data_IF_432396111476
#
_entry.id   IF_432396111476
#
_cell.length_a   1.000
_cell.length_b   1.000
_cell.length_c   1.000
_cell.angle_alpha   90.00
_cell.angle_beta   90.00
_cell.angle_gamma   90.00
#
_symmetry.space_group_name_H-M   'P 1'
#
loop_
_entity.id
_entity.type
_entity.pdbx_description
1 polymer ?
#
# COMPACT_ATOMS: atom_id res chain seq x y z
N UNK A 1 -23.54 12.03 -37.30
CA UNK A 1 -23.00 13.09 -36.07
C UNK A 1 -22.15 12.17 -35.98
N UNK A 2 -20.92 12.51 -36.44
CA UNK A 2 -19.94 11.96 -35.73
C UNK A 2 -19.23 12.29 -34.49
N UNK A 3 -19.51 11.28 -33.65
CA UNK A 3 -19.08 10.93 -32.14
C UNK A 3 -17.34 11.43 -32.23
N UNK A 4 -17.07 12.54 -31.64
CA UNK A 4 -15.27 12.59 -31.52
C UNK A 4 -15.47 11.26 -30.53
N UNK A 5 -14.80 10.17 -30.98
CA UNK A 5 -14.33 9.20 -30.01
C UNK A 5 -13.47 10.13 -29.26
N UNK A 6 -13.34 10.75 -28.40
CA UNK A 6 -12.29 11.03 -26.71
C UNK A 6 -11.49 9.89 -26.51
N UNK A 7 -10.09 10.11 -27.15
CA UNK A 7 -8.84 8.80 -26.74
C UNK A 7 -8.54 9.60 -25.54
N UNK A 8 -9.04 8.64 -24.55
CA UNK A 8 -8.49 9.34 -23.80
C UNK A 8 -6.92 8.79 -23.53
N UNK A 9 -5.84 9.30 -23.06
CA UNK A 9 -4.87 9.36 -23.17
C UNK A 9 -4.76 8.05 -22.11
N UNK A 10 -3.59 7.11 -22.35
CA UNK A 10 -3.44 5.98 -21.64
C UNK A 10 -2.75 6.57 -20.29
N UNK A 11 -2.40 7.78 -19.71
CA UNK A 11 -2.27 8.51 -19.16
C UNK A 11 -2.27 9.61 -19.28
N UNK A 12 -3.70 10.60 -18.56
CA UNK A 12 -3.86 11.58 -18.97
C UNK A 12 -2.92 12.69 -18.32
N UNK A 13 -2.20 13.53 -19.36
CA UNK A 13 -1.57 14.87 -18.96
C UNK A 13 -2.44 15.62 -18.79
N UNK A 14 -3.30 15.95 -17.64
CA UNK A 14 -4.20 17.02 -16.87
C UNK A 14 -3.07 18.38 -17.50
N UNK A 15 -4.18 19.25 -18.29
CA UNK A 15 -3.69 20.39 -18.66
C UNK A 15 -3.24 21.17 -16.89
N UNK A 16 -2.34 22.30 -17.77
CA UNK A 16 -2.02 23.47 -16.74
C UNK A 16 -3.11 24.08 -15.87
N UNK A 17 -4.26 24.35 -16.36
CA UNK A 17 -5.39 25.06 -15.99
C UNK A 17 -5.60 23.68 -15.07
N UNK A 18 -6.10 22.53 -15.36
CA UNK A 18 -6.69 21.76 -15.05
C UNK A 18 -5.79 20.99 -13.54
N UNK A 19 -4.39 21.24 -13.65
CA UNK A 19 -3.54 21.30 -12.57
C UNK A 19 -3.53 22.07 -11.38
N UNK A 20 -3.81 23.26 -12.24
CA UNK A 20 -3.99 24.81 -11.20
C UNK A 20 -5.64 24.46 -10.14
N UNK A 21 -6.81 24.18 -10.84
CA UNK A 21 -7.79 23.75 -10.62
C UNK A 21 -7.49 23.21 -9.43
N UNK A 22 -7.03 21.74 -9.54
CA UNK A 22 -7.00 20.41 -8.93
C UNK A 22 -6.17 21.31 -7.41
N UNK A 23 -5.00 21.57 -7.34
CA UNK A 23 -4.63 22.40 -6.15
C UNK A 23 -5.49 23.19 -5.41
N UNK A 24 -5.94 24.04 -6.45
CA UNK A 24 -7.04 24.68 -5.61
C UNK A 24 -8.18 24.31 -4.74
N UNK A 25 -8.82 23.28 -5.05
CA UNK A 25 -9.66 21.69 -4.59
C UNK A 25 -8.97 21.26 -3.23
N UNK A 26 -7.92 20.90 -3.35
CA UNK A 26 -7.20 20.45 -2.38
C UNK A 26 -6.49 21.20 -1.42
N UNK A 27 -6.43 22.62 -1.35
CA UNK A 27 -5.98 23.34 -0.46
C UNK A 27 -7.67 24.23 0.14
N UNK A 28 -8.82 23.54 -0.35
CA UNK A 28 -10.48 23.77 0.43
C UNK A 28 -10.78 22.59 1.15
N UNK A 29 -10.86 22.92 2.61
CA UNK A 29 -11.56 22.39 3.28
C UNK A 29 -12.85 20.97 2.45
N UNK A 30 -12.49 19.63 3.04
CA UNK A 30 -13.94 19.40 2.57
C UNK A 30 -15.12 19.71 2.42
N UNK A 31 -15.71 20.60 3.54
CA UNK A 31 -16.49 20.63 3.71
C UNK A 31 -17.44 22.01 2.95
N UNK A 32 -16.24 22.80 2.87
CA UNK A 32 -16.53 24.21 1.71
C UNK A 32 -16.69 23.49 0.53
N UNK A 33 -16.15 22.21 -0.37
CA UNK A 33 -15.73 21.95 -1.47
C UNK A 33 -17.31 21.73 -2.81
N UNK A 34 -18.00 21.17 -1.55
CA UNK A 34 -19.57 21.33 -2.60
C UNK A 34 -20.23 22.49 -2.78
N UNK A 35 -19.92 23.50 -1.32
CA UNK A 35 -20.89 24.79 -2.01
C UNK A 35 -19.86 25.69 -2.95
N UNK A 36 -19.32 25.39 -3.17
CA UNK A 36 -17.76 26.13 -3.98
C UNK A 36 -17.82 25.23 -5.42
N UNK A 37 -18.08 24.09 -5.28
CA UNK A 37 -18.15 23.40 -6.76
C UNK A 37 -17.78 24.44 -8.05
N UNK A 38 -18.95 24.64 -8.58
CA UNK A 38 -18.61 25.87 -9.41
C UNK A 38 -17.25 26.61 -9.71
N UNK A 39 -17.04 27.22 -8.20
CA UNK A 39 -15.53 27.76 -8.71
C UNK A 39 -14.34 27.58 -8.41
N UNK A 40 -14.83 26.17 -7.97
CA UNK A 40 -13.01 25.15 -7.98
C UNK A 40 -13.74 24.14 -9.44
N UNK A 41 -14.25 24.55 -10.46
CA UNK A 41 -14.48 23.86 -11.50
C UNK A 41 -14.32 21.97 -11.16
N UNK A 42 -15.52 21.51 -9.81
CA UNK A 42 -15.37 20.12 -10.13
C UNK A 42 -16.00 19.39 -10.72
N UNK A 43 -16.91 20.03 -11.55
CA UNK A 43 -18.07 19.31 -12.85
C UNK A 43 -17.20 19.24 -13.90
N UNK A 44 -15.96 19.98 -14.09
CA UNK A 44 -14.65 20.03 -15.21
C UNK A 44 -14.10 18.71 -15.65
N UNK A 45 -13.88 18.03 -16.45
CA UNK A 45 -13.49 16.65 -16.54
C UNK A 45 -11.77 16.68 -16.27
N UNK A 46 -11.39 18.02 -16.96
CA UNK A 46 -9.78 18.47 -16.57
C UNK A 46 -9.12 18.36 -15.25
N UNK A 47 -10.25 19.02 -14.48
CA UNK A 47 -9.96 19.23 -12.99
C UNK A 47 -10.12 17.87 -12.03
N UNK A 48 -11.41 16.91 -12.98
CA UNK A 48 -11.40 15.67 -12.22
C UNK A 48 -10.09 14.49 -12.50
N UNK A 49 -9.70 14.57 -13.69
CA UNK A 49 -8.75 13.93 -14.05
C UNK A 49 -7.16 14.22 -13.55
N UNK A 50 -7.06 15.58 -13.24
CA UNK A 50 -5.90 16.03 -12.53
C UNK A 50 -6.30 15.76 -10.64
N UNK A 51 -7.05 16.12 -10.20
CA UNK A 51 -7.29 15.37 -9.17
C UNK A 51 -7.03 13.95 -9.29
N UNK A 52 -7.66 13.25 -10.09
CA UNK A 52 -7.47 11.74 -9.61
C UNK A 52 -6.16 11.40 -10.38
N UNK A 53 -4.92 11.75 -10.96
CA UNK A 53 -3.91 11.75 -11.26
C UNK A 53 -2.98 12.23 -9.67
N UNK A 54 -3.08 13.69 -9.23
CA UNK A 54 -2.69 13.63 -7.75
C UNK A 54 -2.52 12.92 -6.84
N UNK A 55 -4.03 12.26 -6.73
CA UNK A 55 -4.28 11.07 -5.70
C UNK A 55 -4.21 10.24 -5.87
N UNK A 56 -3.67 9.56 -6.81
CA UNK A 56 -2.95 7.83 -7.38
C UNK A 56 -1.45 8.26 -7.01
N UNK A 57 -1.14 9.66 -7.40
CA UNK A 57 0.95 9.80 -6.56
C UNK A 57 0.62 9.81 -5.63
N UNK A 58 -0.41 9.93 -4.41
CA UNK A 58 -0.01 10.49 -3.39
C UNK A 58 -0.76 9.15 -2.66
N UNK A 59 -1.16 8.00 -2.50
CA UNK A 59 -2.06 6.71 -2.42
C UNK A 59 -1.60 6.10 -1.20
N UNK A 60 0.32 5.82 -1.89
CA UNK A 60 1.17 5.32 -0.91
C UNK A 60 1.51 5.77 0.11
N UNK A 61 1.85 7.18 -0.30
CA UNK A 61 2.35 8.03 1.00
C UNK A 61 1.44 8.39 1.85
N UNK A 62 0.08 8.96 1.63
CA UNK A 62 -0.87 9.31 2.46
C UNK A 62 -2.26 8.46 2.13
N UNK A 63 -2.40 7.15 2.48
CA UNK A 63 -3.94 6.43 2.76
C UNK A 63 -4.91 6.54 2.96
N UNK A 64 -4.71 7.46 3.99
CA UNK A 64 -6.16 8.10 5.10
C UNK A 64 -6.42 9.21 4.04
N UNK A 65 -5.86 9.86 3.83
CA UNK A 65 -6.00 11.34 2.90
C UNK A 65 -6.49 11.10 1.91
N UNK A 66 -5.83 9.91 0.85
CA UNK A 66 -6.70 10.16 0.00
C UNK A 66 -7.89 8.79 -0.35
N UNK A 67 -7.98 8.35 0.85
CA UNK A 67 -9.03 7.36 0.90
C UNK A 67 -10.37 8.98 1.16
N UNK A 68 -10.28 9.66 2.06
CA UNK A 68 -11.31 10.54 2.33
C UNK A 68 -11.47 11.55 0.90
N UNK A 69 -10.70 11.90 0.40
CA UNK A 69 -10.64 12.52 -1.00
C UNK A 69 -11.43 12.02 -1.63
N UNK A 70 -10.94 10.65 -1.66
CA UNK A 70 -11.44 9.75 -3.23
C UNK A 70 -12.90 9.36 -3.03
N UNK A 71 -13.59 9.38 -1.30
CA UNK A 71 -14.83 8.80 -1.28
C UNK A 71 -15.74 10.02 -1.19
N UNK A 72 -14.89 11.68 -1.17
CA UNK A 72 -15.85 12.92 -1.64
C UNK A 72 -16.13 13.32 -2.97
N UNK A 73 -15.01 12.59 -3.76
CA UNK A 73 -15.56 13.00 -4.97
C UNK A 73 -15.99 11.79 -5.86
N UNK A 74 -16.14 10.64 -5.26
CA UNK A 74 -17.55 9.71 -5.63
C UNK A 74 -18.32 10.31 -5.62
N UNK A 75 -18.49 9.98 -4.20
CA UNK A 75 -19.85 11.36 -3.70
C UNK A 75 -20.39 12.25 -4.66
N UNK A 76 -19.40 12.95 -4.61
CA UNK A 76 -19.59 14.63 -5.36
C UNK A 76 -20.12 13.99 -7.16
N UNK A 77 -19.55 12.99 -7.56
CA UNK A 77 -19.68 12.18 -8.74
C UNK A 77 -21.11 12.06 -8.99
N UNK A 78 -21.24 10.81 -8.27
CA UNK A 78 -22.62 10.00 -7.89
C UNK A 78 -24.17 10.84 -7.49
N UNK A 79 -23.78 12.08 -7.31
CA UNK A 79 -24.84 12.89 -6.81
C UNK A 79 -26.02 13.06 -7.94
N UNK A 80 -27.15 13.03 -7.73
CA UNK A 80 -28.05 12.95 -9.37
C UNK A 80 -28.29 15.06 -9.11
N UNK A 81 -28.27 14.47 -10.48
CA UNK A 81 -27.89 15.80 -11.64
C UNK A 81 -26.72 16.64 -11.63
N UNK A 82 -25.59 15.89 -12.02
CA UNK A 82 -24.05 16.81 -12.30
C UNK A 82 -24.18 16.39 -13.57
N UNK A 83 -23.61 16.84 -14.53
CA UNK A 83 -23.60 17.02 -15.73
C UNK A 83 -22.19 17.35 -15.66
N UNK A 84 -21.73 15.96 -15.52
CA UNK A 84 -19.92 15.72 -15.49
C UNK A 84 -19.88 15.10 -17.02
N UNK A 85 -19.47 16.12 -17.86
CA UNK A 85 -19.05 15.59 -19.46
C UNK A 85 -20.07 14.79 -19.87
N UNK A 86 -19.47 14.00 -21.07
CA UNK A 86 -20.14 12.89 -21.21
C UNK A 86 -20.39 11.54 -20.42
N UNK A 87 -21.53 10.84 -20.59
CA UNK A 87 -22.04 9.46 -19.84
C UNK A 87 -20.10 8.45 -19.60
N UNK A 88 -19.66 8.25 -20.64
CA UNK A 88 -18.75 7.30 -20.24
C UNK A 88 -17.41 7.78 -19.62
N UNK A 89 -17.74 9.45 -19.52
CA UNK A 89 -16.69 10.25 -18.20
C UNK A 89 -16.93 9.90 -17.33
N UNK A 90 -18.33 10.45 -16.89
CA UNK A 90 -18.61 9.99 -15.78
C UNK A 90 -18.45 8.65 -14.95
N UNK A 91 -18.73 7.93 -15.73
CA UNK A 91 -18.88 6.34 -15.48
C UNK A 91 -17.29 6.13 -14.85
N UNK A 92 -16.67 6.22 -15.80
CA UNK A 92 -14.65 6.58 -16.06
C UNK A 92 -14.29 7.36 -14.35
N UNK A 93 -14.58 8.25 -13.99
CA UNK A 93 -14.68 9.11 -13.03
C UNK A 93 -14.69 8.28 -11.73
N UNK A 94 -16.57 7.77 -11.49
CA UNK A 94 -16.87 6.98 -10.62
C UNK A 94 -15.66 5.68 -10.56
N UNK A 95 -15.49 4.71 -11.72
CA UNK A 95 -14.73 3.95 -10.94
C UNK A 95 -13.34 4.45 -10.46
N UNK A 96 -12.95 5.29 -11.15
CA UNK A 96 -11.46 5.55 -10.52
C UNK A 96 -10.82 6.09 -9.36
N UNK A 97 -11.90 7.00 -8.94
CA UNK A 97 -12.36 7.57 -7.34
C UNK A 97 -12.81 6.22 -6.47
N UNK A 98 -13.48 5.07 -6.95
CA UNK A 98 -13.88 4.15 -6.24
C UNK A 98 -12.79 3.15 -5.97
N UNK A 99 -11.91 2.93 -6.89
CA UNK A 99 -10.55 2.39 -6.73
C UNK A 99 -9.53 2.75 -6.07
N UNK A 100 -9.37 4.43 -6.37
CA UNK A 100 -8.66 5.14 -5.25
C UNK A 100 -8.85 4.87 -3.83
N UNK A 101 -10.37 4.92 -4.02
CA UNK A 101 -10.80 4.75 -2.12
C UNK A 101 -10.76 3.16 -1.56
N UNK A 102 -10.80 2.41 -2.22
CA UNK A 102 -10.44 0.62 -2.12
C UNK A 102 -9.20 0.98 -1.75
N UNK A 103 -8.25 1.00 -2.88
CA UNK A 103 -6.84 0.97 -2.75
C UNK A 103 -6.50 1.69 -1.35
N UNK A 104 -6.84 2.68 -0.79
CA UNK A 104 -6.10 3.40 0.41
C UNK A 104 -7.30 2.76 1.44
N UNK A 105 -8.23 2.24 1.73
CA UNK A 105 -8.97 1.04 2.30
C UNK A 105 -8.11 -0.07 2.96
N UNK A 106 -7.82 -0.52 1.47
CA UNK A 106 -6.93 -1.97 1.24
C UNK A 106 -5.62 -1.74 2.36
N UNK A 107 -5.04 -0.71 1.86
CA UNK A 107 -3.51 -0.33 2.45
C UNK A 107 -4.01 0.06 4.23
N UNK A 108 -5.32 0.82 4.28
CA UNK A 108 -5.19 0.79 6.06
C UNK A 108 -5.94 -0.67 6.76
N UNK A 109 -5.84 -1.36 5.73
CA UNK A 109 -6.37 -2.90 6.60
C UNK A 109 -7.56 -3.01 6.83
N UNK A 110 -8.57 -2.25 6.50
CA UNK A 110 -10.18 -1.68 5.90
C UNK A 110 -10.54 -2.60 4.99
N UNK A 111 -10.03 -3.80 4.89
CA UNK A 111 -10.94 -5.00 4.10
C UNK A 111 -12.34 -4.81 3.22
N UNK A 112 -12.96 -5.16 4.32
CA UNK A 112 -15.12 -4.90 4.26
C UNK A 112 -15.27 -3.19 3.43
N UNK A 113 -14.56 -2.54 3.80
CA UNK A 113 -14.74 -0.79 3.21
C UNK A 113 -13.78 -0.88 1.40
N UNK A 114 -12.61 -2.10 1.64
CA UNK A 114 -12.03 -2.04 0.34
C UNK A 114 -12.93 -2.59 -0.78
N UNK A 115 -13.32 -3.77 -0.38
CA UNK A 115 -14.25 -4.69 -1.19
C UNK A 115 -15.43 -3.76 -1.98
N UNK A 116 -16.31 -3.48 -1.08
CA UNK A 116 -17.20 -2.16 -1.17
C UNK A 116 -16.89 -1.32 -2.29
N UNK A 117 -15.46 -0.27 -2.20
CA UNK A 117 -15.17 0.26 -3.01
C UNK A 117 -14.60 -0.90 -4.67
N UNK A 118 -14.15 -1.63 -4.13
CA UNK A 118 -13.76 -2.51 -5.58
C UNK A 118 -14.97 -3.07 -6.04
N UNK A 119 -15.83 -3.19 -5.96
CA UNK A 119 -17.22 -3.69 -6.67
C UNK A 119 -18.20 -2.36 -6.88
N UNK A 120 -17.63 -0.85 -6.61
CA UNK A 120 -17.91 0.17 -7.35
C UNK A 120 -17.28 0.39 -8.59
N UNK A 121 -15.54 0.23 -8.09
CA UNK A 121 -14.89 0.42 -9.46
C UNK A 121 -15.43 -0.35 -10.42
N UNK A 122 -15.31 -1.95 -10.68
CA UNK A 122 -16.52 -2.50 -11.22
C UNK A 122 -17.01 -2.30 -12.09
N UNK A 123 -18.33 -1.74 -11.15
CA UNK A 123 -19.69 -1.29 -11.76
C UNK A 123 -19.32 -0.30 -12.72
N UNK A 124 -18.78 1.00 -12.45
CA UNK A 124 -17.94 2.39 -12.67
C UNK A 124 -17.11 1.75 -14.54
N UNK A 125 -15.81 1.09 -14.41
CA UNK A 125 -15.23 0.55 -15.24
C UNK A 125 -15.68 -0.09 -16.30
N UNK A 126 -17.18 -1.32 -16.17
CA UNK A 126 -17.50 -2.51 -17.26
C UNK A 126 -18.15 -1.18 -18.29
N UNK A 127 -18.92 -0.25 -17.93
CA UNK A 127 -19.21 1.11 -18.91
C UNK A 127 -18.26 1.79 -20.04
N UNK A 128 -17.21 1.58 -19.55
CA UNK A 128 -16.14 2.32 -20.26
C UNK A 128 -15.45 2.02 -21.17
N UNK A 129 -15.11 2.98 -22.55
CA UNK A 129 -14.32 2.45 -23.88
C UNK A 129 -13.15 1.67 -23.43
N UNK A 130 -12.56 2.16 -22.02
CA UNK A 130 -11.50 1.03 -22.12
C UNK A 130 -11.06 0.36 -20.94
N UNK A 131 -12.28 -0.02 -20.83
CA UNK A 131 -12.34 -0.81 -19.55
C UNK A 131 -11.57 -2.27 -19.53
N UNK A 132 -10.64 -2.46 -20.69
CA UNK A 132 -10.43 -3.41 -20.19
C UNK A 132 -8.64 -3.33 -19.10
N UNK A 133 -8.16 -2.09 -19.61
CA UNK A 133 -6.82 -1.31 -18.35
C UNK A 133 -7.64 -1.35 -17.01
N UNK A 134 -8.62 -0.41 -17.03
CA UNK A 134 -9.22 0.04 -15.72
C UNK A 134 -9.06 -1.37 -14.77
N UNK A 135 -9.86 -2.31 -15.37
CA UNK A 135 -10.37 -3.41 -14.80
C UNK A 135 -9.31 -4.67 -14.46
N UNK A 136 -8.13 -4.29 -15.55
CA UNK A 136 -6.89 -5.08 -15.18
C UNK A 136 -6.04 -4.21 -13.87
N UNK A 137 -6.21 -2.77 -13.31
CA UNK A 137 -5.72 -2.24 -12.27
C UNK A 137 -6.54 -2.93 -11.31
N UNK A 138 -7.89 -3.01 -11.18
CA UNK A 138 -8.76 -3.56 -10.30
C UNK A 138 -8.58 -4.96 -10.13
N UNK A 139 -8.06 -5.67 -11.00
CA UNK A 139 -7.52 -7.04 -10.86
C UNK A 139 -6.56 -7.02 -9.76
N UNK A 140 -5.51 -6.43 -10.63
CA UNK A 140 -4.20 -6.29 -9.57
C UNK A 140 -4.48 -5.91 -8.33
N UNK A 141 -5.54 -4.75 -7.73
CA UNK A 141 -5.80 -4.48 -6.51
C UNK A 141 -5.98 -5.35 -5.31
N UNK A 142 -7.15 -6.50 -5.79
CA UNK A 142 -7.98 -7.64 -5.75
C UNK A 142 -7.44 -8.96 -5.76
N UNK A 143 -5.99 -8.84 -6.74
CA UNK A 143 -4.61 -10.10 -6.05
C UNK A 143 -3.68 -9.67 -5.30
N UNK A 144 -2.85 -8.15 -4.64
CA UNK A 144 -2.27 -7.90 -3.96
C UNK A 144 -3.01 -8.09 -2.45
N UNK A 145 -4.64 -7.77 -2.81
CA UNK A 145 -5.44 -8.17 -1.37
C UNK A 145 -4.94 -9.70 -1.22
N UNK A 146 -5.48 -10.76 -2.08
CA UNK A 146 -5.15 -12.13 -2.02
C UNK A 146 -3.55 -12.62 -1.48
N UNK A 147 -2.80 -11.71 -1.67
CA UNK A 147 -1.04 -11.75 -1.09
C UNK A 147 -1.22 -11.41 -0.04
N UNK A 148 -1.56 -10.45 0.83
CA UNK A 148 -1.97 -9.89 1.98
C UNK A 148 -3.34 -11.11 3.31
N UNK A 149 -3.60 -11.75 2.23
CA UNK A 149 -4.75 -12.81 3.11
C UNK A 149 -3.73 -14.08 2.99
N UNK A 150 -2.67 -14.19 2.30
CA UNK A 150 -1.37 -14.90 2.59
C UNK A 150 -1.97 -16.04 1.67
N UNK A 151 -2.87 -16.03 0.39
CA UNK A 151 -3.46 -16.85 -0.60
C UNK A 151 -2.21 -16.90 -1.67
N UNK A 152 -1.38 -17.48 -1.23
CA UNK A 152 0.19 -17.34 -2.28
C UNK A 152 -0.24 -18.47 -3.72
N UNK A 153 -0.62 -19.26 -3.57
CA UNK A 153 -0.60 -20.06 -4.59
C UNK A 153 -2.15 -19.47 -5.35
N UNK A 154 -2.77 -19.11 -5.01
CA UNK A 154 -3.84 -18.29 -5.91
C UNK A 154 -3.01 -16.78 -6.73
N UNK A 155 -2.12 -15.84 -5.99
CA UNK A 155 -1.28 -14.79 -6.51
C UNK A 155 -0.45 -16.07 -7.63
N UNK A 156 0.07 -16.75 -7.54
CA UNK A 156 1.05 -17.60 -8.28
C UNK A 156 0.19 -18.14 -9.48
N UNK A 157 -1.21 -18.42 -9.64
CA UNK A 157 -1.84 -18.87 -10.53
C UNK A 157 -2.16 -17.84 -11.16
N UNK A 158 -2.45 -16.32 -10.80
CA UNK A 158 -3.38 -15.18 -11.27
C UNK A 158 -2.15 -14.57 -12.20
N UNK A 159 -1.08 -14.34 -11.97
CA UNK A 159 0.16 -13.18 -11.48
C UNK A 159 0.55 -13.65 -12.93
N UNK A 160 0.86 -14.47 -13.78
CA UNK A 160 1.10 -14.60 -15.20
C UNK A 160 0.18 -14.12 -16.21
N UNK A 161 -0.78 -14.35 -15.92
CA UNK A 161 -2.36 -13.90 -16.95
C UNK A 161 -2.34 -12.11 -16.97
N UNK A 162 -2.37 -11.49 -15.82
CA UNK A 162 -2.57 -10.45 -15.51
C UNK A 162 -1.23 -9.56 -16.03
N UNK A 163 0.09 -10.04 -16.17
CA UNK A 163 1.36 -9.44 -16.47
C UNK A 163 1.19 -9.93 -17.74
N UNK A 164 0.63 -10.37 -18.52
CA UNK A 164 0.26 -10.55 -20.18
C UNK A 164 -0.58 -9.79 -20.11
N UNK A 165 -1.96 -9.12 -19.45
CA UNK A 165 -2.63 -8.55 -20.21
C UNK A 165 -2.18 -6.86 -20.10
N UNK A 166 -1.40 -6.90 -19.05
CA UNK A 166 -0.95 -5.45 -19.04
C UNK A 166 0.21 -5.11 -20.25
N UNK A 167 0.60 -5.88 -20.69
CA UNK A 167 1.55 -5.99 -21.55
C UNK A 167 0.97 -5.79 -22.89
N UNK A 168 -0.35 -7.12 -23.24
CA UNK A 168 -1.18 -6.35 -24.34
C UNK A 168 -1.46 -5.21 -24.37
N UNK A 169 -1.61 -4.49 -23.61
CA UNK A 169 -2.11 -2.90 -23.69
C UNK A 169 -0.72 -1.71 -23.61
N UNK A 170 0.15 -2.57 -23.67
CA UNK A 170 1.37 -1.45 -23.57
C UNK A 170 1.84 -0.37 -22.01
N UNK A 171 0.87 -1.51 -20.74
CA UNK A 171 0.91 -0.72 -19.48
C UNK A 171 2.23 -1.11 -18.62
N UNK A 172 3.75 -0.73 -19.21
CA UNK A 172 4.46 -1.33 -18.50
C UNK A 172 4.66 -0.94 -17.51
N UNK A 173 4.37 0.18 -16.65
CA UNK A 173 4.25 0.09 -14.90
C UNK A 173 3.88 -0.18 -14.43
N UNK A 174 2.25 -0.90 -15.01
CA UNK A 174 1.42 -1.86 -14.40
C UNK A 174 2.28 -3.53 -14.50
N UNK A 175 2.94 -3.37 -15.63
CA UNK A 175 4.03 -4.68 -15.27
C UNK A 175 5.08 -4.66 -14.36
N UNK A 176 5.53 -3.75 -13.99
CA UNK A 176 6.51 -3.18 -12.70
C UNK A 176 6.19 -3.73 -11.49
N UNK A 177 4.78 -3.57 -11.18
CA UNK A 177 4.26 -3.70 -10.13
C UNK A 177 3.36 -5.13 -10.05
N UNK A 178 3.04 -5.83 -10.94
CA UNK A 178 2.81 -7.09 -11.06
C UNK A 178 4.48 -7.98 -10.60
N UNK A 179 5.37 -7.36 -11.24
CA UNK A 179 6.55 -8.08 -11.06
C UNK A 179 6.97 -7.48 -9.70
N UNK A 180 7.02 -6.52 -8.97
CA UNK A 180 6.99 -6.11 -7.51
C UNK A 180 6.25 -7.17 -6.74
N UNK A 181 4.64 -7.21 -6.79
CA UNK A 181 4.15 -8.23 -6.44
C UNK A 181 4.52 -9.78 -6.29
N UNK A 182 5.53 -9.82 -7.50
CA UNK A 182 6.50 -11.78 -7.53
C UNK A 182 7.83 -11.04 -6.30
N UNK A 183 8.07 -10.48 -6.42
CA UNK A 183 9.22 -10.52 -5.74
C UNK A 183 8.53 -10.23 -4.28
N UNK A 184 7.59 -9.70 -3.74
CA UNK A 184 7.25 -9.92 -2.56
C UNK A 184 6.85 -11.44 -2.34
N UNK A 185 6.06 -12.21 -3.58
CA UNK A 185 5.95 -13.75 -3.44
C UNK A 185 7.00 -14.53 -2.48
N UNK A 186 8.44 -14.04 -3.42
CA UNK A 186 9.99 -14.54 -3.45
C UNK A 186 10.50 -14.53 -2.06
N UNK A 187 9.67 -13.30 -1.56
CA UNK A 187 10.35 -13.04 -0.16
C UNK A 187 9.79 -13.81 1.18
N UNK A 188 8.36 -14.06 0.54
CA UNK A 188 7.45 -14.91 1.51
C UNK A 188 7.91 -16.79 1.89
N UNK A 189 8.31 -16.91 0.54
CA UNK A 189 8.79 -18.32 0.23
C UNK A 189 10.33 -18.60 0.73
N UNK A 190 10.42 -17.73 1.34
CA UNK A 190 12.13 -17.65 1.68
C UNK A 190 13.05 -17.77 0.14
N UNK A 191 12.99 -17.53 -0.54
CA UNK A 191 13.64 -17.69 -2.25
C UNK A 191 14.12 -16.17 -2.24
N UNK A 192 14.72 -15.62 -0.94
CA UNK A 192 15.92 -14.15 -1.14
C UNK A 192 16.24 -13.55 -2.42
N UNK A 193 17.61 -14.93 -2.68
CA UNK A 193 18.44 -14.52 -3.78
C UNK A 193 17.14 -14.32 -5.24
N UNK A 194 16.58 -14.94 -5.22
CA UNK A 194 15.87 -14.68 -6.53
C UNK A 194 14.39 -13.17 -6.34
N UNK A 195 14.36 -13.11 -5.24
CA UNK A 195 13.47 -11.57 -5.30
C UNK A 195 14.95 -10.82 -5.24
N UNK A 196 15.82 -10.91 -4.42
CA UNK A 196 16.42 -9.45 -5.03
C UNK A 196 16.87 -9.42 -6.11
N UNK A 197 16.93 -9.93 -7.55
CA UNK A 197 17.46 -10.27 -8.55
C UNK A 197 15.85 -9.69 -9.46
N UNK A 198 14.98 -9.95 -8.78
CA UNK A 198 13.63 -9.24 -9.62
C UNK A 198 13.95 -7.56 -9.01
N UNK A 199 14.11 -7.51 -7.60
CA UNK A 199 13.77 -6.13 -7.05
C UNK A 199 14.78 -5.19 -8.08
N UNK A 200 15.76 -6.09 -8.23
CA UNK A 200 17.41 -4.91 -8.90
C UNK A 200 16.33 -4.90 -10.61
N UNK A 201 16.11 -5.73 -11.39
CA UNK A 201 15.36 -5.77 -12.43
C UNK A 201 14.15 -4.53 -12.39
N UNK A 202 13.36 -4.85 -11.63
CA UNK A 202 12.51 -3.76 -11.75
C UNK A 202 12.99 -2.33 -11.18
N UNK A 203 14.07 -1.92 -10.65
CA UNK A 203 15.11 -1.27 -10.36
C UNK A 203 15.62 -0.15 -11.78
N UNK A 204 16.11 -0.82 -12.29
CA UNK A 204 16.89 -0.82 -13.46
C UNK A 204 15.31 -0.14 -14.66
N UNK A 205 14.36 -1.32 -14.81
CA UNK A 205 13.78 -0.72 -15.91
C UNK A 205 12.64 -0.24 -15.50
N UNK A 206 12.16 0.71 -13.86
CA UNK A 206 11.73 1.55 -13.74
C UNK A 206 12.33 2.84 -13.52
N UNK A 207 13.96 3.18 -13.90
CA UNK A 207 15.08 3.94 -14.19
C UNK A 207 15.02 4.14 -15.64
N UNK A 208 14.58 3.41 -16.56
CA UNK A 208 14.44 3.76 -17.78
C UNK A 208 13.03 4.30 -18.37
N UNK A 209 12.00 3.73 -17.50
CA UNK A 209 10.90 4.52 -18.00
C UNK A 209 10.47 5.73 -17.08
N UNK A 210 12.04 6.38 -16.32
CA UNK A 210 11.50 7.51 -16.00
C UNK A 210 10.92 7.82 -14.36
N UNK A 211 10.53 6.74 -13.50
CA UNK A 211 9.59 6.10 -12.73
C UNK A 211 10.26 6.31 -11.36
N UNK A 212 11.07 7.53 -10.75
CA UNK A 212 11.71 7.44 -9.41
C UNK A 212 10.97 7.11 -8.07
N UNK A 213 10.11 7.11 -8.02
CA UNK A 213 9.18 6.18 -6.96
C UNK A 213 9.37 5.05 -7.17
N UNK A 214 9.05 4.23 -8.05
CA UNK A 214 9.29 3.14 -8.46
C UNK A 214 10.14 2.45 -8.02
N UNK A 215 11.27 3.26 -8.59
CA UNK A 215 13.03 2.81 -8.10
C UNK A 215 13.28 3.07 -6.54
N UNK A 216 12.30 3.58 -6.01
CA UNK A 216 12.99 3.75 -4.44
C UNK A 216 12.50 2.63 -4.10
N UNK A 217 11.20 2.45 -4.48
CA UNK A 217 10.44 1.55 -3.34
C UNK A 217 11.10 -0.07 -3.96
N UNK A 218 11.85 0.10 -5.05
CA UNK A 218 12.41 -1.50 -5.25
C UNK A 218 13.28 -1.23 -4.30
N UNK A 219 14.41 -0.53 -4.27
CA UNK A 219 15.65 -0.37 -3.23
C UNK A 219 14.98 -0.78 -1.81
N UNK A 220 14.12 0.10 -1.00
CA UNK A 220 13.20 -0.18 -0.28
C UNK A 220 13.07 -1.23 0.31
N UNK A 221 12.28 -2.55 -0.53
CA UNK A 221 12.72 -3.84 -0.56
C UNK A 221 13.72 -4.76 -0.60
N UNK A 222 14.86 -4.21 -1.46
CA UNK A 222 15.92 -4.85 -1.58
C UNK A 222 17.08 -4.70 -0.24
N UNK A 223 16.55 -3.34 0.44
CA UNK A 223 17.33 -3.18 1.58
C UNK A 223 16.48 -4.17 2.76
N UNK A 224 15.23 -4.55 2.49
CA UNK A 224 14.62 -5.59 3.16
C UNK A 224 15.21 -7.01 3.39
N UNK A 225 14.86 -7.35 1.82
CA UNK A 225 15.56 -8.77 1.74
C UNK A 225 17.12 -8.64 1.98
N UNK A 226 18.02 -7.48 1.55
CA UNK A 226 19.36 -7.94 2.11
C UNK A 226 19.09 -8.13 3.93
N UNK A 227 18.69 -7.45 4.27
CA UNK A 227 18.38 -7.23 6.11
C UNK A 227 17.84 -9.06 6.28
N UNK A 228 17.51 -9.05 5.71
CA UNK A 228 16.63 -10.68 6.17
C UNK A 228 17.92 -11.84 5.74
N UNK A 229 18.43 -11.59 4.61
CA UNK A 229 19.56 -12.41 4.22
C UNK A 229 20.52 -12.20 5.45
N UNK A 230 20.91 -10.62 6.34
CA UNK A 230 22.26 -10.63 7.34
C UNK A 230 23.29 -9.91 5.97
N UNK A 231 22.80 -9.57 4.96
CA UNK A 231 23.99 -8.60 3.95
C UNK A 231 23.69 -7.44 4.48
N UNK A 232 24.53 -7.37 5.23
CA UNK A 232 24.84 -5.84 5.57
C UNK A 232 24.96 -4.78 4.72
N UNK A 233 26.36 -5.24 3.25
CA UNK A 233 26.47 -4.45 2.39
C UNK A 233 25.50 -3.90 1.42
N UNK A 234 24.66 -4.57 1.19
CA UNK A 234 23.54 -4.67 0.24
C UNK A 234 22.35 -4.29 0.54
N UNK A 235 21.96 -4.19 1.96
CA UNK A 235 21.33 -3.22 2.60
C UNK A 235 21.41 -1.88 2.74
N UNK A 236 22.59 -1.91 3.27
CA UNK A 236 23.30 0.12 3.50
C UNK A 236 23.36 0.36 2.20
N UNK A 237 23.78 -0.34 0.75
CA UNK A 237 24.11 0.12 -0.27
C UNK A 237 22.34 0.79 -1.11
N UNK A 238 21.43 -0.74 -1.16
CA UNK A 238 20.09 -0.22 -1.20
C UNK A 238 19.28 0.90 -0.48
N UNK A 239 19.43 1.26 0.85
CA UNK A 239 19.37 2.51 1.82
C UNK A 239 19.66 3.36 1.30
N UNK A 240 20.77 3.88 1.43
CA UNK A 240 21.57 4.72 0.65
C UNK A 240 20.98 5.53 -0.46
N UNK A 241 20.21 4.17 -1.58
CA UNK A 241 19.67 4.81 -2.77
C UNK A 241 18.44 5.84 -2.92
N UNK A 242 17.41 4.78 -1.73
CA UNK A 242 16.10 4.83 -1.39
C UNK A 242 15.66 6.02 -0.81
N UNK A 243 16.69 6.00 -0.06
CA UNK A 243 16.03 7.29 1.27
C UNK A 243 16.11 9.15 0.72
N UNK A 244 17.26 9.26 -0.30
CA UNK A 244 17.20 10.47 -0.22
C UNK A 244 16.14 10.39 -1.35
N UNK A 245 15.59 9.66 -2.25
CA UNK A 245 14.44 9.74 -3.16
C UNK A 245 12.79 9.87 -2.29
N UNK A 246 12.67 8.90 -1.51
CA UNK A 246 11.83 8.67 -0.66
C UNK A 246 11.23 9.92 0.17
N UNK A 247 12.89 10.57 0.69
CA UNK A 247 12.75 12.09 0.95
C UNK A 247 11.99 13.31 0.25
N UNK A 248 12.85 13.31 -0.53
CA UNK A 248 12.10 14.12 -1.82
C UNK A 248 10.78 13.96 -2.28
N UNK A 249 10.27 13.03 -2.33
CA UNK A 249 8.77 12.60 -2.86
C UNK A 249 7.81 12.57 -1.74
N UNK A 250 8.45 13.08 -0.27
CA UNK A 250 7.47 12.62 0.93
C UNK A 250 6.85 11.07 1.69
N UNK A 251 7.59 10.47 0.77
CA UNK A 251 6.80 8.92 1.09
C UNK A 251 7.14 8.73 2.51
N UNK A 252 6.83 8.94 3.40
CA UNK A 252 6.93 8.05 4.56
C UNK A 252 6.65 6.76 4.83
N UNK A 253 4.98 5.95 4.36
CA UNK A 253 5.32 4.86 4.20
C UNK A 253 6.48 3.85 3.78
N UNK A 254 7.53 4.44 2.49
CA UNK A 254 8.32 3.65 2.23
C UNK A 254 9.50 3.58 3.29
N UNK A 255 10.01 4.77 3.17
CA UNK A 255 10.70 5.77 4.54
C UNK A 255 10.42 4.89 5.59
N UNK A 256 9.35 4.64 6.54
CA UNK A 256 9.64 3.40 7.16
C UNK A 256 9.82 1.81 7.19
N UNK A 257 8.85 1.37 6.04
CA UNK A 257 9.36 0.16 6.13
C UNK A 257 11.19 -0.01 5.53
N UNK A 258 11.81 1.00 5.06
CA UNK A 258 13.06 0.79 4.95
C UNK A 258 14.00 0.71 5.85
N UNK A 259 13.23 1.86 7.31
CA UNK A 259 13.99 1.54 8.78
C UNK A 259 13.47 0.13 9.09
N UNK A 260 12.58 -0.37 9.16
CA UNK A 260 11.98 -1.43 9.11
C UNK A 260 12.85 -2.39 9.02
N UNK A 261 13.87 -2.27 7.67
CA UNK A 261 14.28 -2.92 6.75
C UNK A 261 16.13 -3.27 7.33
N UNK A 262 16.60 -2.18 7.98
CA UNK A 262 17.64 -1.70 8.83
C UNK A 262 17.61 -2.28 10.12
N UNK A 263 16.54 -2.67 10.94
CA UNK A 263 15.99 -3.11 11.90
C UNK A 263 16.16 -4.15 11.95
N UNK A 264 15.27 -5.04 10.64
CA UNK A 264 16.14 -6.59 10.62
C UNK A 264 17.35 -6.90 10.64
N UNK A 265 18.14 -6.34 9.90
CA UNK A 265 19.40 -6.21 9.86
C UNK A 265 20.57 -6.29 10.98
N UNK A 266 19.93 -5.38 11.56
CA UNK A 266 20.65 -4.96 12.91
C UNK A 266 20.22 -6.69 14.01
N UNK A 267 19.06 -6.87 13.47
CA UNK A 267 18.66 -8.34 14.69
C UNK A 267 19.02 -9.22 13.96
N UNK A 268 19.72 -9.67 12.62
CA UNK A 268 20.53 -10.49 12.11
C UNK A 268 21.70 -11.21 12.53
N UNK A 269 21.97 -9.63 12.60
CA UNK A 269 23.44 -9.16 13.00
C UNK A 269 23.91 -9.66 14.00
N UNK A 270 22.60 -9.73 15.41
CA UNK A 270 22.81 -9.95 16.87
C UNK A 270 22.89 -8.32 17.30
N UNK A 271 22.86 -7.15 16.86
CA UNK A 271 22.38 -6.19 17.31
C UNK A 271 21.65 -6.27 18.08
N UNK A 272 20.73 -6.67 19.32
CA UNK A 272 19.48 -6.80 19.86
C UNK A 272 19.08 -5.55 20.24
N UNK A 273 19.77 -4.66 20.75
CA UNK A 273 19.60 -3.13 21.63
C UNK A 273 18.65 -1.89 20.36
N UNK A 274 20.36 -2.55 19.72
CA UNK A 274 20.03 -1.31 18.47
C UNK A 274 18.70 -1.53 17.94
N UNK A 275 18.58 -3.14 17.19
CA UNK A 275 17.48 -3.46 16.37
C UNK A 275 16.16 -2.82 17.22
N UNK A 276 15.88 -2.78 18.49
CA UNK A 276 14.72 -2.40 18.96
C UNK A 276 14.82 -1.36 18.80
N UNK A 277 15.49 -0.12 19.41
CA UNK A 277 15.63 0.90 18.80
C UNK A 277 15.15 1.43 17.69
N UNK A 278 15.43 0.72 16.66
CA UNK A 278 15.52 1.23 15.39
C UNK A 278 14.11 0.88 14.96
N UNK A 279 13.17 -0.31 15.37
CA UNK A 279 12.30 -0.98 15.37
C UNK A 279 10.98 -0.30 15.74
N UNK A 280 11.19 0.65 17.34
CA UNK A 280 10.71 1.25 17.74
C UNK A 280 10.78 3.30 17.20
N UNK A 281 12.00 3.37 16.36
CA UNK A 281 11.92 4.35 15.47
C UNK A 281 10.43 4.29 14.28
N UNK A 282 10.55 3.31 13.58
CA UNK A 282 9.85 2.71 12.46
C UNK A 282 8.39 2.46 13.42
N UNK A 283 7.62 2.13 14.29
CA UNK A 283 6.82 2.27 14.71
C UNK A 283 6.39 4.16 15.39
N UNK A 284 7.11 4.73 15.19
CA UNK A 284 7.07 5.98 15.37
C UNK A 284 6.34 6.63 14.12
N UNK A 285 7.48 6.49 12.97
CA UNK A 285 6.83 6.58 11.49
C UNK A 285 5.53 6.25 11.36
N UNK A 286 5.42 5.18 11.20
CA UNK A 286 4.37 4.23 11.35
C UNK A 286 2.46 4.89 11.92
N UNK A 287 2.75 5.20 13.13
CA UNK A 287 1.86 6.16 14.02
C UNK A 287 1.71 7.61 13.62
N UNK A 288 2.66 8.08 12.75
CA UNK A 288 2.26 9.21 12.41
C UNK A 288 1.99 9.23 11.29
N UNK A 289 1.36 8.25 10.31
CA UNK A 289 0.59 8.01 9.03
C UNK A 289 -0.77 7.28 9.03
N UNK A 290 -1.14 6.89 10.67
CA UNK A 290 -1.65 5.92 10.94
C UNK A 290 -1.86 4.34 9.97
N UNK A 291 -0.38 3.63 9.91
CA UNK A 291 -0.90 2.36 9.76
C UNK A 291 -0.56 1.31 10.72
N UNK A 292 -1.56 0.96 11.67
CA UNK A 292 -2.14 0.44 12.72
C UNK A 292 -1.56 -1.47 12.53
N UNK A 293 -2.20 -1.45 11.48
CA UNK A 293 -1.70 -2.96 11.27
C UNK A 293 0.10 -2.97 11.14
N UNK A 294 1.02 -2.40 10.82
CA UNK A 294 2.08 -2.43 10.59
C UNK A 294 2.87 -1.94 12.34
N UNK A 295 1.99 -1.30 13.07
CA UNK A 295 2.69 -0.75 14.11
C UNK A 295 2.39 -2.02 14.91
N UNK A 296 1.28 -2.60 15.06
CA UNK A 296 0.90 -3.90 15.64
C UNK A 296 1.84 -5.14 15.16
N UNK A 297 2.13 -5.13 14.16
CA UNK A 297 3.35 -6.26 13.63
C UNK A 297 4.71 -5.91 14.84
N UNK A 298 5.35 -4.47 14.22
CA UNK A 298 6.74 -4.14 14.84
C UNK A 298 6.24 -4.04 16.96
N UNK A 299 5.19 -4.20 17.46
CA UNK A 299 4.74 -4.19 18.85
C UNK A 299 5.52 -6.17 19.07
N UNK A 300 4.90 -6.61 17.98
CA UNK A 300 5.45 -7.98 18.50
C UNK A 300 6.89 -8.46 18.34
N UNK A 301 7.03 -7.81 17.54
CA UNK A 301 8.45 -7.44 16.96
C UNK A 301 9.55 -7.63 18.19
N UNK A 302 9.38 -6.11 18.46
CA UNK A 302 9.75 -5.62 19.60
C UNK A 302 9.81 -6.83 20.96
N UNK A 303 8.52 -7.13 20.75
CA UNK A 303 7.95 -7.60 22.16
C UNK A 303 9.16 -9.29 22.52
N UNK A 304 9.13 -10.08 20.91
CA UNK A 304 9.93 -11.36 21.19
C UNK A 304 11.49 -10.64 21.66
N UNK A 305 12.06 -9.58 20.60
CA UNK A 305 13.33 -9.31 20.70
C UNK A 305 13.16 -8.83 23.24
N UNK A 306 12.48 -7.76 22.94
CA UNK A 306 12.74 -7.66 24.96
C UNK A 306 12.30 -8.89 25.63
N UNK A 307 11.83 -10.35 25.06
CA UNK A 307 11.79 -11.50 25.74
C UNK A 307 13.38 -12.06 25.70
N UNK A 308 14.07 -11.96 24.80
CA UNK A 308 15.35 -12.14 24.77
C UNK A 308 16.33 -11.65 25.37
N UNK A 309 16.08 -10.55 25.82
CA UNK A 309 17.04 -9.76 26.88
C UNK A 309 16.61 -9.75 28.23
N UNK A 310 15.49 -10.84 28.63
CA UNK A 310 14.82 -10.86 30.19
C UNK A 310 13.87 -9.67 30.27
N UNK A 311 13.78 -8.50 29.28
CA UNK A 311 13.15 -7.52 29.86
C UNK A 311 11.11 -7.72 29.61
N UNK A 312 10.90 -8.95 30.39
CA UNK A 312 9.63 -9.16 30.18
C UNK A 312 8.58 -8.29 30.56
N UNK A 313 8.53 -7.55 30.99
CA UNK A 313 7.62 -6.06 31.23
C UNK A 313 6.94 -5.75 30.41
N UNK A 314 8.08 -4.75 29.76
CA UNK A 314 8.65 -4.10 28.44
C UNK A 314 7.85 -5.07 27.79
N UNK A 315 7.81 -6.55 27.15
CA UNK A 315 7.36 -6.90 26.38
C UNK A 315 5.79 -7.13 26.12
N UNK A 316 5.46 -7.39 27.76
CA UNK A 316 4.08 -7.32 27.91
C UNK A 316 3.14 -5.86 27.21
N UNK A 317 4.10 -4.85 27.58
CA UNK A 317 2.98 -3.29 27.02
C UNK A 317 3.26 -3.51 25.81
N UNK A 318 4.06 -3.94 25.32
CA UNK A 318 4.41 -3.88 23.84
C UNK A 318 3.00 -5.17 22.69
N UNK A 319 2.74 -5.90 23.33
CA UNK A 319 2.13 -7.33 23.39
C UNK A 319 0.52 -6.39 23.43
N UNK A 320 0.28 -5.99 24.81
CA UNK A 320 -1.08 -4.70 25.13
C UNK A 320 -1.24 -4.04 24.51
N UNK A 321 -0.24 -3.13 23.70
CA UNK A 321 -0.36 -2.20 22.38
C UNK A 321 -1.26 -2.92 21.19
N UNK A 322 -0.46 -3.97 21.16
CA UNK A 322 -1.15 -4.89 19.49
C UNK A 322 -2.36 -5.24 19.66
N UNK A 323 -2.14 -6.32 20.73
CA UNK A 323 -3.82 -6.98 20.75
C UNK A 323 -4.94 -6.68 20.48
N UNK A 324 -5.45 -5.44 20.50
CA UNK A 324 -6.75 -4.19 19.85
C UNK A 324 -7.02 -4.50 18.66
N UNK A 325 -5.58 -3.64 17.78
CA UNK A 325 -5.19 -3.78 16.83
C UNK A 325 -5.55 -5.19 15.75
N UNK A 326 -4.94 -5.90 16.40
CA UNK A 326 -4.78 -7.41 16.13
C UNK A 326 -6.11 -8.22 15.88
N UNK A 327 -6.95 -8.08 17.09
CA UNK A 327 -8.11 -8.00 17.35
C UNK A 327 -9.50 -7.95 15.89
N UNK A 328 -9.17 -6.73 15.92
CA UNK A 328 -9.85 -6.22 14.65
C UNK A 328 -9.65 -6.58 13.39
N UNK A 329 -8.39 -7.57 13.22
CA UNK A 329 -7.85 -8.24 11.68
C UNK A 329 -8.69 -9.20 11.66
N UNK A 330 -9.28 -9.66 10.63
CA UNK A 330 -9.79 -11.20 10.64
C UNK A 330 -8.86 -12.03 10.40
N UNK A 331 -8.41 -13.08 11.21
CA UNK A 331 -7.53 -13.59 11.17
C UNK A 331 -7.57 -15.31 10.53
N UNK A 332 -6.68 -15.82 10.21
CA UNK A 332 -6.71 -17.48 9.93
C UNK A 332 -7.31 -18.18 11.50
N UNK A 333 -7.57 -19.53 11.40
CA UNK A 333 -7.68 -20.33 12.80
C UNK A 333 -6.56 -20.29 13.80
N UNK A 334 -5.64 -20.48 12.88
CA UNK A 334 -4.13 -20.34 13.82
C UNK A 334 -3.63 -19.06 14.41
N UNK A 335 -3.63 -18.01 13.98
CA UNK A 335 -3.30 -16.88 14.48
C UNK A 335 -4.49 -16.67 15.25
N UNK A 336 -5.71 -17.08 15.17
CA UNK A 336 -6.56 -16.40 15.99
C UNK A 336 -6.46 -17.52 17.32
N UNK A 337 -5.79 -18.66 17.58
CA UNK A 337 -5.56 -19.34 18.33
C UNK A 337 -4.43 -18.84 19.16
N UNK A 338 -3.19 -18.60 18.19
CA UNK A 338 -2.24 -17.77 18.84
C UNK A 338 -3.14 -16.63 19.59
N UNK A 339 -3.38 -15.63 19.73
CA UNK A 339 -3.90 -14.57 19.98
C UNK A 339 -4.62 -14.63 21.67
N UNK A 340 -5.75 -15.77 21.18
CA UNK A 340 -6.31 -16.42 21.88
C UNK A 340 -5.00 -17.05 23.79
N UNK A 341 -4.35 -17.28 23.42
CA UNK A 341 -3.01 -17.92 24.48
C UNK A 341 -2.31 -16.62 24.72
N UNK A 342 -2.12 -15.51 24.00
CA UNK A 342 -1.66 -14.25 23.81
C UNK A 342 -1.86 -13.51 24.94
N UNK A 343 -3.35 -13.59 24.73
CA UNK A 343 -3.92 -12.64 25.67
C UNK A 343 -4.69 -13.40 26.98
N UNK A 344 -4.78 -14.76 27.18
CA UNK A 344 -4.62 -15.41 28.39
C UNK A 344 -3.63 -15.02 28.99
N UNK A 345 -1.85 -15.05 28.48
CA UNK A 345 -1.42 -15.29 29.35
C UNK A 345 -0.67 -13.77 29.68
N UNK A 346 -1.27 -12.78 28.82
CA UNK A 346 -1.10 -11.36 29.04
C UNK A 346 -1.91 -11.11 30.41
N UNK A 347 -3.32 -11.35 30.54
CA UNK A 347 -3.66 -11.35 31.88
C UNK A 347 -3.43 -12.17 32.96
N UNK A 348 -2.78 -13.07 33.17
CA UNK A 348 -1.88 -13.84 34.31
C UNK A 348 -0.47 -13.05 34.61
N UNK A 349 -0.12 -12.08 33.86
CA UNK A 349 0.68 -11.19 33.50
C UNK A 349 2.35 -12.11 33.72
N UNK A 350 1.95 -13.40 32.81
CA UNK A 350 2.89 -14.03 32.31
C UNK A 350 3.27 -14.02 30.80
N UNK A 351 4.35 -14.43 29.97
CA UNK A 351 5.12 -14.57 29.02
C UNK A 351 4.53 -15.64 28.45
N UNK A 352 3.50 -16.12 27.08
CA UNK A 352 3.67 -17.21 26.48
C UNK A 352 4.20 -16.96 25.21
N UNK A 353 5.91 -17.54 25.35
CA UNK A 353 6.95 -17.35 24.07
C UNK A 353 6.26 -17.67 22.89
N UNK A 354 6.04 -18.92 23.19
CA UNK A 354 5.58 -19.91 21.82
C UNK A 354 3.94 -18.93 21.15
N UNK A 355 3.11 -18.82 21.46
CA UNK A 355 2.04 -18.35 21.52
C UNK A 355 2.33 -16.68 20.87
N UNK A 356 3.67 -15.81 21.47
CA UNK A 356 3.66 -14.45 20.66
C UNK A 356 4.59 -14.79 19.22
N UNK A 357 5.68 -16.27 19.19
CA UNK A 357 6.17 -15.67 17.94
C UNK A 357 5.29 -16.75 16.37
N UNK A 358 3.93 -17.60 17.45
CA UNK A 358 3.26 -18.11 16.18
C UNK A 358 2.21 -16.92 15.87
N UNK A 359 1.73 -15.67 16.66
CA UNK A 359 1.14 -14.87 15.90
C UNK A 359 2.30 -13.64 15.29
N UNK A 360 3.62 -13.71 16.00
CA UNK A 360 4.64 -12.60 15.58
C UNK A 360 4.85 -13.31 13.70
N UNK A 361 4.91 -14.71 13.79
CA UNK A 361 5.19 -15.14 12.51
C UNK A 361 3.81 -15.03 11.04
N UNK A 362 2.83 -15.34 12.03
CA UNK A 362 1.28 -15.31 11.30
C UNK A 362 1.36 -13.63 10.66
N UNK A 363 1.95 -12.31 11.68
CA UNK A 363 2.19 -10.76 11.01
C UNK A 363 2.79 -10.95 10.05
N UNK A 364 4.53 -11.45 10.35
CA UNK A 364 5.47 -10.98 9.24
C UNK A 364 4.95 -11.81 7.95
N UNK A 365 4.29 -12.99 8.10
CA UNK A 365 3.61 -13.42 7.04
C UNK A 365 2.01 -12.26 6.52
N UNK A 366 1.73 -11.81 6.82
CA UNK A 366 0.42 -11.05 6.46
C UNK A 366 1.12 -9.12 6.08
N UNK A 367 2.16 -9.06 6.75
CA UNK A 367 2.94 -7.51 6.28
C UNK A 367 4.03 -7.73 5.12
N UNK A 368 4.75 -9.33 4.73
CA UNK A 368 5.70 -9.34 3.98
C UNK A 368 4.69 -9.18 2.37
#
# INVERSE_FOLDING_TARGET
MTGRVIDFPRQPLSSEAGAAAADRVLATPLDERRARASELALEDPETLLALCSVLREKREATPGAVRDEAEFLYRFIEAPRRAIGLFDEREYFLGETALLAGTACRQLSRREEAHLWFDRAEAGFRHTINAAGDLSRLAYQRLAERFEERQIEVVLEMLPALIESFRSLDMAEDVLKCRFLEGLVLMETDELPQAVEVFRKIAADASALGNPRLVASAYANLTHTYGMMGDAAGAMESSAKAIPVLRRLDDRVALAKVQWGLATLLRETGQIGASIDAYRKAQQDFEAIGMRADIAALNLVVADLLLEEGRDREALQEIGAALPVISELKMAPEGMAALTLLRESTRRQEVNRQALRELHGYFEELNA
#
